data_IF_334914248127
#
_entry.id   IF_334914248127
#
_cell.length_a   1.000
_cell.length_b   1.000
_cell.length_c   1.000
_cell.angle_alpha   90.00
_cell.angle_beta   90.00
_cell.angle_gamma   90.00
#
_symmetry.space_group_name_H-M   'P 1'
#
loop_
_entity.id
_entity.type
_entity.pdbx_description
1 polymer ?
#
# COMPACT_ATOMS: atom_id res chain seq x y z
N UNK A 1 -23.84 -4.67 12.54
CA UNK A 1 -23.85 -4.51 11.08
C UNK A 1 -22.08 -4.16 10.67
N UNK A 2 -21.40 -4.78 10.10
CA UNK A 2 -19.87 -4.58 9.66
C UNK A 2 -20.06 -3.61 8.15
N UNK A 3 -19.25 -2.88 8.14
CA UNK A 3 -19.37 -2.22 6.60
C UNK A 3 -19.37 -2.71 5.55
N UNK A 4 -18.50 -4.31 5.38
CA UNK A 4 -18.81 -5.11 4.38
C UNK A 4 -20.29 -5.03 3.81
N UNK A 5 -21.24 -5.68 5.00
CA UNK A 5 -22.45 -6.21 4.89
C UNK A 5 -23.64 -4.82 4.49
N UNK A 6 -23.26 -3.90 4.73
CA UNK A 6 -24.38 -2.17 4.48
C UNK A 6 -23.76 -1.79 2.89
N UNK A 7 -22.28 -2.52 2.48
CA UNK A 7 -21.77 -2.53 0.99
C UNK A 7 -22.91 -3.51 0.17
N UNK A 8 -22.65 -4.87 1.20
CA UNK A 8 -23.54 -5.72 0.06
C UNK A 8 -24.99 -5.54 0.14
N UNK A 9 -25.74 -4.90 0.41
CA UNK A 9 -26.77 -4.89 0.72
C UNK A 9 -26.99 -4.11 -0.13
N UNK A 10 -26.53 -2.53 0.00
CA UNK A 10 -26.52 -1.28 -0.94
C UNK A 10 -26.46 -1.59 -2.82
N UNK A 11 -25.81 -2.39 -3.05
CA UNK A 11 -25.00 -2.95 -4.38
C UNK A 11 -26.14 -3.97 -4.58
N UNK A 12 -26.69 -4.49 -3.93
CA UNK A 12 -28.36 -5.43 -3.97
C UNK A 12 -28.98 -4.65 -5.11
N UNK A 13 -29.21 -3.50 -4.55
CA UNK A 13 -29.82 -2.56 -5.06
C UNK A 13 -29.85 -1.68 -6.34
N UNK A 14 -27.90 -1.75 -6.22
CA UNK A 14 -27.76 -1.29 -7.74
C UNK A 14 -28.19 -2.21 -9.37
N UNK A 15 -28.41 -0.99 -10.32
CA UNK A 15 -28.29 -1.15 -11.58
C UNK A 15 -26.87 -1.95 -12.01
N UNK A 16 -26.73 -3.03 -12.90
CA UNK A 16 -25.33 -3.61 -13.56
C UNK A 16 -24.65 -2.34 -13.97
N UNK A 17 -24.89 -1.14 -15.13
CA UNK A 17 -23.92 -0.18 -15.11
C UNK A 17 -23.28 0.56 -14.03
N UNK A 18 -23.74 0.34 -12.52
CA UNK A 18 -23.49 1.21 -11.63
C UNK A 18 -22.74 0.42 -10.97
N UNK A 19 -22.83 -1.01 -11.40
CA UNK A 19 -21.87 -1.97 -10.70
C UNK A 19 -20.68 -2.37 -11.09
N UNK A 20 -20.46 -1.73 -12.11
CA UNK A 20 -19.14 -1.72 -12.91
C UNK A 20 -18.42 -0.63 -12.75
N UNK A 21 -18.98 0.51 -12.20
CA UNK A 21 -18.64 1.95 -11.83
C UNK A 21 -17.86 1.33 -10.44
N UNK A 22 -18.49 0.71 -9.64
CA UNK A 22 -17.98 0.97 -8.26
C UNK A 22 -16.93 -0.47 -8.23
N UNK A 23 -17.30 -1.36 -9.26
CA UNK A 23 -15.76 -2.67 -9.48
C UNK A 23 -15.13 -1.92 -10.49
N UNK A 24 -14.97 -0.73 -10.67
CA UNK A 24 -13.61 -0.03 -11.82
C UNK A 24 -13.38 0.89 -10.43
N UNK A 25 -13.90 1.54 -9.45
CA UNK A 25 -13.38 1.89 -7.72
C UNK A 25 -12.63 1.05 -7.20
N UNK A 26 -13.28 0.15 -6.60
CA UNK A 26 -12.68 -0.96 -5.83
C UNK A 26 -10.92 -1.44 -6.47
N UNK A 27 -11.11 -1.61 -7.65
CA UNK A 27 -9.40 -2.10 -8.41
C UNK A 27 -8.81 -0.81 -8.47
N UNK A 28 -9.27 0.26 -8.62
CA UNK A 28 -8.42 1.95 -8.39
C UNK A 28 -7.71 1.52 -7.02
N UNK A 29 -8.88 1.22 -6.31
CA UNK A 29 -8.55 1.96 -4.45
C UNK A 29 -7.22 0.19 -4.23
N UNK A 30 -7.44 -1.05 -4.80
CA UNK A 30 -6.64 -1.97 -4.46
C UNK A 30 -5.28 -1.58 -5.19
N UNK A 31 -5.44 -0.86 -6.46
CA UNK A 31 -3.54 -0.39 -7.53
C UNK A 31 -3.51 0.88 -6.67
N UNK A 32 -4.26 1.38 -6.12
CA UNK A 32 -3.34 2.62 -5.48
C UNK A 32 -2.89 2.34 -3.79
N UNK A 33 -3.58 1.27 -3.12
CA UNK A 33 -2.46 0.43 -2.15
C UNK A 33 -1.52 -0.43 -2.50
N UNK A 34 -1.09 -0.58 -3.58
CA UNK A 34 -0.62 -1.46 -4.11
C UNK A 34 0.89 -0.25 -4.57
N UNK A 35 0.04 0.86 -5.09
CA UNK A 35 1.63 1.75 -5.22
C UNK A 35 1.78 2.55 -4.21
N UNK A 36 1.14 3.06 -3.24
CA UNK A 36 2.01 3.57 -2.42
C UNK A 36 2.61 2.67 -1.39
N UNK A 37 2.77 1.79 -1.36
CA UNK A 37 2.82 0.58 -0.89
C UNK A 37 4.82 0.19 -1.50
N UNK A 38 4.89 0.50 -2.45
CA UNK A 38 5.53 0.43 -3.56
C UNK A 38 6.72 1.96 -3.09
N UNK A 39 5.85 2.72 -3.33
CA UNK A 39 6.33 4.17 -2.82
C UNK A 39 6.76 4.55 -1.12
N UNK A 40 6.14 3.96 -0.64
CA UNK A 40 7.01 3.50 0.79
C UNK A 40 8.24 3.15 1.07
N UNK A 41 7.99 1.98 -0.03
CA UNK A 41 9.21 0.83 0.10
C UNK A 41 10.45 1.68 -0.10
N UNK A 42 10.18 2.65 -1.62
CA UNK A 42 11.38 3.23 -2.05
C UNK A 42 11.71 4.43 -1.58
N UNK A 43 10.62 5.04 -0.77
CA UNK A 43 11.29 6.12 0.17
C UNK A 43 11.56 5.61 1.21
N UNK A 44 12.19 4.46 1.95
CA UNK A 44 12.46 4.09 2.71
C UNK A 44 13.78 3.55 2.22
N UNK A 45 14.42 3.01 0.96
CA UNK A 45 15.50 2.92 0.54
C UNK A 45 16.80 4.30 0.81
N UNK A 46 15.79 5.30 0.43
CA UNK A 46 16.62 6.74 0.28
C UNK A 46 16.55 7.23 2.02
N UNK A 47 16.23 7.06 3.02
CA UNK A 47 16.50 6.97 3.79
C UNK A 47 17.06 6.06 4.71
N UNK A 48 17.01 4.90 4.51
CA UNK A 48 18.21 3.83 4.87
C UNK A 48 19.64 3.97 4.41
N UNK A 49 19.52 4.63 3.34
CA UNK A 49 21.40 4.94 2.54
C UNK A 49 21.93 5.62 2.89
N UNK A 50 21.50 6.69 4.18
CA UNK A 50 21.93 7.93 4.45
C UNK A 50 22.64 7.47 5.87
N UNK A 51 22.02 6.32 6.66
CA UNK A 51 22.92 5.97 7.72
C UNK A 51 23.61 4.39 8.19
N UNK A 52 23.50 3.67 6.37
CA UNK A 52 24.25 2.83 6.53
C UNK A 52 26.11 2.78 6.24
N UNK A 53 26.32 4.15 5.43
CA UNK A 53 27.40 4.52 4.92
C UNK A 53 28.32 5.17 6.35
N UNK A 54 28.14 5.33 7.47
CA UNK A 54 29.29 5.31 8.54
C UNK A 54 30.07 5.09 8.55
N UNK A 55 31.52 5.70 8.25
CA UNK A 55 32.95 4.91 8.31
C UNK A 55 33.22 4.04 9.77
N UNK A 56 32.41 4.71 10.37
CA UNK A 56 32.23 4.01 11.93
C UNK A 56 32.25 2.98 12.44
N UNK A 57 30.92 2.50 11.55
CA UNK A 57 30.06 1.06 12.01
C UNK A 57 31.41 0.11 10.97
N UNK A 58 31.56 -0.01 10.03
CA UNK A 58 32.67 -0.87 9.14
C UNK A 58 33.78 -1.22 9.81
N UNK A 59 34.37 -0.12 11.34
CA UNK A 59 35.50 -0.87 12.01
C UNK A 59 34.52 -1.55 13.40
N UNK A 60 33.78 -2.04 13.55
CA UNK A 60 32.73 -1.93 14.91
C UNK A 60 32.43 -3.86 14.53
N UNK A 61 32.25 -4.01 13.17
CA UNK A 61 32.52 -5.41 12.12
C UNK A 61 33.17 -5.79 12.08
N UNK A 62 34.72 -5.37 12.08
CA UNK A 62 35.83 -5.71 11.68
C UNK A 62 36.34 -6.86 13.49
N UNK A 63 35.16 -6.45 14.30
CA UNK A 63 36.01 -7.25 15.55
C UNK A 63 34.70 -8.34 15.81
N UNK A 64 33.91 -8.52 14.76
CA UNK A 64 33.11 -9.83 15.07
C UNK A 64 33.62 -11.57 14.23
#
# INVERSE_FOLDING_TARGET
MSKKELLISELEQFTEPLLDEVLDFVHFLKTKLTKERIDTAIASESALRKDWLKAEEDEAWQSL
#
